data_IF_864823404572
#
_entry.id   IF_864823404572
#
_cell.length_a   1.000
_cell.length_b   1.000
_cell.length_c   1.000
_cell.angle_alpha   90.00
_cell.angle_beta   90.00
_cell.angle_gamma   90.00
#
_symmetry.space_group_name_H-M   'P 1'
#
loop_
_entity.id
_entity.type
_entity.pdbx_description
1 polymer ?
#
# COMPACT_ATOMS: atom_id res chain seq x y z
N UNK A 1 23.65 15.62 -27.84
CA UNK A 1 25.07 14.73 -26.88
C UNK A 1 24.22 13.75 -25.95
N UNK A 2 24.96 12.80 -26.43
CA UNK A 2 25.79 11.60 -25.07
C UNK A 2 25.57 10.20 -25.67
N UNK A 3 26.65 9.52 -26.25
CA UNK A 3 27.08 8.21 -26.40
C UNK A 3 26.01 6.97 -25.59
N UNK A 4 25.27 6.08 -26.18
CA UNK A 4 25.16 4.87 -25.95
C UNK A 4 25.42 3.72 -26.92
N UNK A 5 26.86 3.52 -27.06
CA UNK A 5 27.98 2.34 -27.47
C UNK A 5 27.09 1.07 -27.54
N UNK A 6 26.34 0.58 -28.19
CA UNK A 6 25.73 -0.69 -28.02
C UNK A 6 26.62 -1.70 -28.04
N UNK A 7 27.29 -2.26 -26.93
CA UNK A 7 28.29 -3.25 -27.02
C UNK A 7 27.80 -5.18 -26.96
N UNK A 8 27.58 -5.29 -27.60
CA UNK A 8 27.37 -6.72 -28.50
C UNK A 8 28.27 -7.74 -28.26
N UNK A 9 27.94 -8.37 -26.77
CA UNK A 9 29.10 -9.18 -26.53
C UNK A 9 28.37 -10.59 -26.91
N UNK A 10 28.53 -10.77 -28.15
CA UNK A 10 28.31 -12.30 -28.66
C UNK A 10 29.27 -13.75 -28.50
N UNK A 11 28.63 -14.37 -27.91
CA UNK A 11 29.35 -15.70 -27.68
C UNK A 11 29.49 -16.54 -28.77
N UNK A 12 30.27 -16.15 -29.59
CA UNK A 12 30.17 -17.59 -31.12
C UNK A 12 30.34 -18.61 -30.52
N UNK A 13 29.70 -19.75 -31.72
CA UNK A 13 30.11 -20.97 -31.87
C UNK A 13 30.40 -21.33 -33.07
N UNK A 14 31.60 -21.00 -33.71
CA UNK A 14 31.84 -21.39 -34.90
C UNK A 14 32.52 -23.02 -35.22
N UNK A 15 31.94 -23.78 -35.31
CA UNK A 15 32.46 -24.88 -35.48
C UNK A 15 33.05 -24.98 -36.66
N UNK A 16 34.58 -25.40 -36.92
CA UNK A 16 34.88 -25.64 -37.89
C UNK A 16 35.47 -27.04 -37.87
N UNK A 17 35.30 -28.25 -38.58
CA UNK A 17 35.56 -29.41 -38.45
C UNK A 17 36.96 -29.45 -40.29
N UNK A 18 37.53 -29.87 -39.78
CA UNK A 18 38.88 -29.99 -41.05
C UNK A 18 39.05 -31.59 -40.91
N UNK A 19 39.01 -32.20 -42.25
CA UNK A 19 39.71 -33.32 -42.32
C UNK A 19 40.36 -33.39 -43.48
N UNK A 20 41.82 -34.14 -42.74
CA UNK A 20 42.92 -34.49 -43.33
C UNK A 20 42.74 -35.21 -45.03
N UNK A 21 43.09 -34.27 -45.70
CA UNK A 21 44.32 -34.65 -47.31
C UNK A 21 43.54 -36.12 -47.87
N UNK A 22 42.85 -36.19 -48.73
CA UNK A 22 42.77 -37.45 -49.62
C UNK A 22 43.83 -36.54 -51.40
N UNK A 23 44.31 -37.57 -51.99
CA UNK A 23 44.73 -37.48 -53.14
C UNK A 23 43.75 -37.19 -54.08
N UNK A 24 43.39 -35.98 -54.60
CA UNK A 24 42.80 -36.31 -56.03
C UNK A 24 43.09 -37.12 -56.94
N UNK A 25 42.23 -38.08 -56.85
CA UNK A 25 42.16 -39.33 -57.81
C UNK A 25 41.42 -39.01 -59.18
N UNK A 26 42.18 -38.57 -60.49
CA UNK A 26 41.86 -39.14 -61.48
C UNK A 26 43.08 -39.56 -62.27
N UNK A 27 42.71 -40.77 -63.18
CA UNK A 27 43.55 -41.47 -64.01
C UNK A 27 44.27 -41.03 -65.18
N UNK A 28 45.21 -40.64 -64.98
CA UNK A 28 46.10 -40.15 -66.35
C UNK A 28 47.26 -39.00 -65.90
N UNK A 29 48.40 -39.63 -66.66
CA UNK A 29 50.05 -39.25 -65.68
C UNK A 29 50.05 -37.49 -66.16
N UNK A 30 49.41 -36.85 -65.27
CA UNK A 30 49.73 -34.87 -65.46
C UNK A 30 49.92 -34.39 -63.97
N UNK A 31 51.12 -33.66 -63.48
CA UNK A 31 51.36 -33.15 -62.27
C UNK A 31 50.43 -31.85 -62.79
N UNK A 32 49.00 -32.41 -61.38
CA UNK A 32 48.62 -30.56 -61.44
C UNK A 32 49.07 -29.59 -60.86
N UNK A 33 48.58 -28.21 -61.28
CA UNK A 33 49.33 -27.11 -61.05
C UNK A 33 48.58 -26.11 -60.07
N UNK A 34 47.31 -26.95 -59.55
CA UNK A 34 46.46 -26.34 -58.53
C UNK A 34 46.35 -27.46 -57.16
N UNK A 35 46.11 -26.79 -55.98
CA UNK A 35 45.05 -27.41 -54.61
C UNK A 35 43.74 -26.87 -54.94
N UNK A 36 42.77 -27.79 -54.42
CA UNK A 36 41.39 -27.89 -54.48
C UNK A 36 40.77 -27.42 -53.36
N UNK A 37 40.18 -26.49 -52.77
CA UNK A 37 39.25 -25.89 -51.60
C UNK A 37 37.88 -26.77 -51.65
N UNK A 38 37.40 -27.62 -51.03
CA UNK A 38 35.97 -28.12 -50.80
C UNK A 38 34.95 -27.09 -49.43
N UNK A 39 34.40 -25.95 -50.14
CA UNK A 39 33.78 -25.63 -49.45
C UNK A 39 32.32 -25.83 -49.14
N UNK A 40 32.00 -25.66 -48.30
CA UNK A 40 30.68 -25.91 -47.86
C UNK A 40 30.30 -24.88 -46.25
N UNK A 41 28.94 -23.82 -46.40
CA UNK A 41 28.60 -23.61 -45.17
C UNK A 41 27.14 -23.61 -45.05
N UNK A 42 26.72 -24.08 -43.99
CA UNK A 42 25.21 -24.08 -43.51
C UNK A 42 24.66 -22.76 -42.71
N UNK A 43 23.92 -21.56 -42.99
CA UNK A 43 23.09 -21.88 -44.31
C UNK A 43 24.06 -21.47 -45.55
N UNK A 44 23.64 -21.45 -46.76
CA UNK A 44 24.68 -21.21 -47.64
C UNK A 44 24.23 -19.75 -48.39
N UNK A 45 24.43 -18.71 -48.83
CA UNK A 45 24.51 -17.92 -49.94
C UNK A 45 25.50 -16.35 -49.22
N UNK A 46 26.63 -16.78 -48.89
CA UNK A 46 27.22 -15.95 -47.76
C UNK A 46 28.16 -14.99 -49.28
N UNK A 47 28.42 -13.76 -49.29
CA UNK A 47 29.80 -13.47 -49.96
C UNK A 47 31.04 -14.16 -49.67
N UNK A 48 31.96 -14.47 -50.53
CA UNK A 48 32.66 -15.34 -50.90
C UNK A 48 34.55 -14.14 -51.36
N UNK A 49 35.50 -14.19 -50.99
CA UNK A 49 36.27 -13.65 -51.10
C UNK A 49 37.57 -14.36 -51.06
N UNK A 50 38.12 -14.58 -52.33
CA UNK A 50 39.61 -15.35 -52.34
C UNK A 50 40.90 -14.11 -52.55
N UNK A 51 41.48 -13.97 -52.02
CA UNK A 51 42.57 -12.91 -51.95
C UNK A 51 42.12 -11.73 -52.27
N UNK A 52 41.43 -11.21 -51.45
CA UNK A 52 40.64 -9.86 -51.34
C UNK A 52 39.20 -9.68 -52.68
N UNK A 53 39.15 -10.92 -53.49
CA UNK A 53 38.81 -10.67 -54.84
C UNK A 53 37.30 -11.50 -54.88
N UNK A 54 36.23 -10.61 -54.65
CA UNK A 54 34.69 -11.44 -54.83
C UNK A 54 34.80 -12.11 -55.65
N UNK A 55 34.37 -13.51 -55.24
CA UNK A 55 34.20 -14.69 -56.23
C UNK A 55 32.73 -15.85 -56.16
N UNK A 56 31.98 -15.13 -55.63
CA UNK A 56 30.55 -15.03 -55.41
C UNK A 56 30.37 -15.82 -54.21
N UNK A 57 28.87 -16.39 -54.32
CA UNK A 57 28.41 -16.80 -52.36
C UNK A 57 28.94 -18.02 -52.23
N UNK A 58 29.46 -18.75 -51.09
CA UNK A 58 28.84 -19.89 -50.35
C UNK A 58 27.46 -20.68 -50.72
N UNK A 59 27.62 -21.88 -50.46
CA UNK A 59 26.66 -22.98 -51.07
C UNK A 59 26.53 -24.02 -49.79
N UNK A 60 25.41 -24.70 -49.24
CA UNK A 60 24.93 -25.58 -48.45
C UNK A 60 25.69 -27.06 -49.31
N UNK A 61 25.67 -27.07 -50.52
CA UNK A 61 26.44 -28.20 -50.81
C UNK A 61 27.92 -27.90 -51.10
N UNK A 62 28.83 -28.78 -51.23
CA UNK A 62 30.21 -28.61 -51.33
C UNK A 62 30.31 -27.74 -52.93
N UNK A 63 31.30 -26.50 -52.63
CA UNK A 63 31.78 -25.90 -53.76
C UNK A 63 32.97 -26.07 -53.89
N UNK A 64 33.52 -26.68 -55.08
CA UNK A 64 35.30 -26.63 -55.48
C UNK A 64 35.54 -25.52 -55.57
N UNK A 65 37.06 -24.81 -55.04
CA UNK A 65 37.83 -23.86 -55.81
C UNK A 65 38.87 -24.59 -55.62
N UNK A 66 39.39 -24.09 -57.23
CA UNK A 66 41.06 -24.49 -57.64
C UNK A 66 41.68 -23.28 -57.62
N UNK A 67 42.91 -23.45 -57.05
CA UNK A 67 43.53 -22.14 -56.88
C UNK A 67 45.23 -22.66 -57.22
N UNK A 68 45.84 -22.11 -57.78
CA UNK A 68 47.58 -21.89 -57.83
C UNK A 68 48.25 -22.42 -56.92
N UNK A 69 49.25 -23.36 -56.57
CA UNK A 69 50.10 -23.60 -55.30
C UNK A 69 50.60 -22.03 -54.85
N UNK A 70 50.64 -22.14 -53.36
CA UNK A 70 50.88 -20.51 -52.57
C UNK A 70 49.84 -20.52 -51.72
N UNK A 71 50.05 -19.13 -51.21
CA UNK A 71 49.52 -18.55 -49.95
C UNK A 71 48.10 -18.01 -50.44
N UNK A 72 47.07 -18.37 -50.18
CA UNK A 72 46.05 -17.74 -50.47
C UNK A 72 45.26 -17.41 -49.00
N UNK A 73 44.33 -16.44 -49.58
CA UNK A 73 43.63 -16.05 -48.26
C UNK A 73 41.77 -16.10 -48.60
N UNK A 74 41.16 -16.71 -47.58
CA UNK A 74 39.58 -17.15 -47.73
C UNK A 74 39.29 -16.27 -46.73
N UNK A 75 37.85 -15.21 -47.15
CA UNK A 75 36.75 -14.06 -46.16
C UNK A 75 35.79 -14.66 -46.74
N UNK A 76 34.48 -15.32 -45.92
CA UNK A 76 33.44 -15.38 -45.83
C UNK A 76 32.51 -14.24 -45.03
N UNK A 77 31.88 -13.66 -45.85
CA UNK A 77 31.15 -12.34 -44.59
C UNK A 77 30.03 -12.73 -44.52
N UNK A 78 29.74 -13.19 -43.70
CA UNK A 78 28.26 -13.73 -42.85
C UNK A 78 27.45 -11.92 -42.23
N UNK A 79 26.04 -12.42 -42.10
CA UNK A 79 25.32 -11.21 -41.90
C UNK A 79 25.62 -10.68 -40.00
N UNK A 80 25.64 -8.95 -40.44
CA UNK A 80 25.43 -8.26 -39.36
C UNK A 80 27.45 -7.82 -39.09
N UNK A 81 28.25 -8.15 -40.35
CA UNK A 81 29.43 -7.78 -40.10
C UNK A 81 30.60 -8.73 -39.88
N UNK A 82 29.93 -9.68 -39.21
CA UNK A 82 30.94 -10.71 -39.02
C UNK A 82 31.85 -11.61 -39.93
N UNK A 83 32.93 -12.08 -40.41
CA UNK A 83 33.74 -12.12 -41.11
C UNK A 83 34.48 -13.40 -40.73
N UNK A 84 34.61 -14.25 -41.30
CA UNK A 84 35.42 -15.47 -41.26
C UNK A 84 36.86 -15.33 -42.31
N UNK A 85 37.43 -15.57 -41.78
CA UNK A 85 38.46 -15.11 -42.63
C UNK A 85 40.18 -16.06 -41.99
N UNK A 86 40.53 -16.97 -43.30
CA UNK A 86 41.80 -17.86 -43.02
C UNK A 86 42.80 -17.49 -44.29
N UNK A 87 43.83 -18.02 -44.26
CA UNK A 87 45.10 -18.23 -44.60
C UNK A 87 44.91 -19.66 -44.74
N UNK A 88 45.45 -20.10 -46.20
CA UNK A 88 45.85 -21.78 -46.34
C UNK A 88 47.25 -21.00 -47.42
N UNK A 89 47.87 -22.11 -47.25
CA UNK A 89 49.04 -22.80 -48.15
C UNK A 89 48.81 -23.93 -49.06
N UNK A 90 48.47 -23.64 -50.24
CA UNK A 90 47.65 -24.78 -51.47
C UNK A 90 48.68 -25.64 -52.09
N UNK A 91 48.49 -26.29 -52.10
CA UNK A 91 49.47 -27.22 -52.60
C UNK A 91 48.96 -28.01 -53.81
N UNK A 92 49.54 -27.94 -54.76
CA UNK A 92 49.35 -28.70 -56.22
C UNK A 92 48.71 -30.41 -55.70
N UNK A 93 47.87 -30.63 -55.79
CA UNK A 93 47.04 -31.79 -56.30
C UNK A 93 46.30 -32.02 -54.69
N UNK A 94 46.73 -31.49 -53.93
CA UNK A 94 45.69 -31.45 -52.73
C UNK A 94 44.48 -31.17 -52.31
N UNK A 95 43.52 -31.54 -51.45
CA UNK A 95 42.30 -30.90 -51.34
C UNK A 95 42.18 -30.81 -49.80
N UNK A 96 42.00 -29.44 -49.46
CA UNK A 96 41.69 -29.03 -48.13
C UNK A 96 40.29 -28.57 -47.99
N UNK A 97 39.16 -29.19 -47.16
CA UNK A 97 37.80 -28.91 -46.76
C UNK A 97 37.61 -28.40 -45.87
N UNK A 98 36.55 -27.11 -46.14
CA UNK A 98 36.17 -25.96 -45.05
C UNK A 98 34.55 -26.14 -45.25
N UNK A 99 34.05 -26.80 -43.91
CA UNK A 99 33.03 -26.78 -43.38
C UNK A 99 32.31 -25.85 -42.25
N UNK A 100 31.83 -25.20 -42.59
CA UNK A 100 31.34 -24.34 -41.41
C UNK A 100 29.61 -23.97 -41.11
N UNK A 101 29.46 -23.61 -40.16
CA UNK A 101 27.74 -23.78 -39.71
C UNK A 101 27.63 -22.45 -39.11
N UNK A 102 26.82 -21.67 -39.41
CA UNK A 102 26.50 -20.72 -39.15
C UNK A 102 25.04 -20.72 -38.53
N UNK A 103 25.09 -20.33 -36.84
CA UNK A 103 23.95 -20.54 -36.33
C UNK A 103 23.66 -19.22 -35.48
N UNK A 104 22.98 -18.12 -36.06
CA UNK A 104 22.45 -16.78 -35.45
C UNK A 104 21.77 -17.38 -33.99
N UNK A 105 22.29 -16.62 -33.03
CA UNK A 105 21.39 -16.55 -32.14
C UNK A 105 20.73 -15.30 -31.84
N UNK A 106 19.33 -15.32 -32.31
CA UNK A 106 18.63 -14.02 -32.36
C UNK A 106 18.57 -13.72 -30.56
N UNK A 107 18.73 -12.98 -30.00
CA UNK A 107 18.47 -12.54 -28.59
C UNK A 107 17.69 -11.53 -28.96
N UNK A 108 16.28 -11.87 -28.13
CA UNK A 108 15.04 -11.02 -28.42
C UNK A 108 14.98 -10.39 -27.32
N UNK A 109 15.15 -9.04 -27.01
CA UNK A 109 15.08 -7.96 -25.92
C UNK A 109 13.89 -7.92 -25.85
N UNK A 110 13.42 -8.69 -24.67
CA UNK A 110 12.21 -8.15 -24.26
C UNK A 110 11.50 -6.67 -24.36
N UNK A 111 10.91 -6.26 -25.14
CA UNK A 111 10.28 -4.80 -24.85
C UNK A 111 9.68 -4.59 -23.31
N UNK A 112 10.24 -3.40 -22.64
CA UNK A 112 9.97 -3.03 -21.24
C UNK A 112 8.54 -3.16 -21.00
N UNK A 113 8.20 -3.34 -20.08
CA UNK A 113 6.82 -3.43 -19.67
C UNK A 113 6.56 -2.02 -19.05
N UNK A 114 7.17 -1.26 -19.08
CA UNK A 114 7.56 -0.54 -18.14
C UNK A 114 7.57 1.15 -19.10
N UNK A 115 6.48 2.29 -18.48
CA UNK A 115 6.42 3.11 -17.04
C UNK A 115 4.88 2.45 -17.36
N UNK A 116 4.51 1.44 -16.31
CA UNK A 116 3.00 1.15 -15.89
C UNK A 116 2.19 2.25 -15.05
N UNK A 117 0.69 2.00 -15.15
CA UNK A 117 0.14 2.87 -14.32
C UNK A 117 0.03 2.59 -12.98
N UNK A 118 -0.33 3.35 -11.84
CA UNK A 118 -0.18 3.18 -10.30
C UNK A 118 -0.89 3.60 -9.61
N UNK A 119 -2.32 3.25 -9.03
CA UNK A 119 -3.25 4.58 -7.68
C UNK A 119 -2.93 3.71 -7.01
N UNK A 120 -3.30 4.04 -5.63
CA UNK A 120 -3.84 3.95 -4.19
C UNK A 120 -5.30 4.33 -3.98
N UNK A 121 -6.23 3.47 -3.61
CA UNK A 121 -7.56 3.46 -3.21
C UNK A 121 -7.57 3.60 -1.70
N UNK A 122 -8.35 4.05 -1.30
CA UNK A 122 -8.78 4.27 0.20
C UNK A 122 -9.74 4.74 0.67
N UNK A 123 -10.96 4.83 1.62
CA UNK A 123 -11.55 5.21 2.09
C UNK A 123 -11.41 7.45 2.24
N UNK A 124 -11.92 8.47 2.09
CA UNK A 124 -12.12 9.42 2.16
C UNK A 124 -11.82 9.67 3.29
N UNK A 125 -12.46 9.38 4.51
CA UNK A 125 -12.74 9.70 5.60
C UNK A 125 -13.32 8.56 6.61
N UNK A 126 -12.41 8.14 7.96
CA UNK A 126 -12.76 7.33 8.84
C UNK A 126 -13.12 7.75 9.74
N UNK A 127 -13.26 7.21 11.31
CA UNK A 127 -13.90 7.98 12.38
C UNK A 127 -12.30 7.04 13.37
N UNK A 128 -12.16 7.78 14.33
CA UNK A 128 -10.85 7.36 15.24
C UNK A 128 -10.98 6.09 15.82
N UNK A 129 -9.91 5.03 15.26
CA UNK A 129 -10.28 4.07 15.74
C UNK A 129 -10.49 2.42 14.51
N UNK A 130 -11.22 3.36 13.60
CA UNK A 130 -11.43 2.42 12.22
C UNK A 130 -10.30 2.39 11.63
N UNK A 131 -9.98 0.69 11.35
CA UNK A 131 -9.43 0.35 10.15
C UNK A 131 -9.36 0.81 8.83
N UNK A 132 -8.13 1.65 8.57
CA UNK A 132 -8.10 1.92 7.07
C UNK A 132 -7.54 0.84 6.16
N UNK A 133 -7.95 0.26 5.12
CA UNK A 133 -7.50 -0.53 3.85
C UNK A 133 -6.77 0.52 2.68
N UNK A 134 -5.17 0.24 2.76
CA UNK A 134 -5.05 1.17 1.32
C UNK A 134 -5.15 -0.24 0.51
N UNK A 135 -5.36 -0.08 -1.00
CA UNK A 135 -5.28 -0.79 -2.17
C UNK A 135 -4.35 -0.19 -3.05
N UNK A 136 -3.68 -0.81 -3.68
CA UNK A 136 -2.67 -0.40 -4.86
C UNK A 136 -3.58 -1.23 -5.99
N UNK A 137 -3.82 -0.35 -7.25
CA UNK A 137 -4.52 -0.53 -8.03
C UNK A 137 -2.97 -0.48 -9.53
N UNK A 138 -3.25 -1.39 -10.47
CA UNK A 138 -1.76 -1.51 -11.02
C UNK A 138 -1.97 -1.84 -12.22
N UNK A 139 -1.41 -1.44 -13.68
CA UNK A 139 -1.67 -1.81 -15.14
C UNK A 139 -0.89 -2.57 -15.72
N UNK A 140 -0.19 -3.47 -14.86
CA UNK A 140 0.96 -4.02 -15.81
C UNK A 140 1.34 -5.10 -16.27
N UNK A 141 1.72 -4.71 -17.25
CA UNK A 141 1.98 -6.22 -18.52
C UNK A 141 2.75 -7.03 -18.73
N UNK A 142 3.79 -6.77 -17.80
CA UNK A 142 5.11 -8.11 -17.97
C UNK A 142 4.71 -9.29 -16.78
N UNK A 143 5.92 -10.14 -17.17
CA UNK A 143 5.76 -11.74 -16.62
C UNK A 143 6.27 -11.73 -15.19
N UNK A 144 6.84 -10.83 -14.63
CA UNK A 144 7.47 -10.88 -13.08
C UNK A 144 6.22 -9.95 -12.27
N UNK A 145 6.49 -11.02 -10.79
CA UNK A 145 5.55 -10.10 -9.94
C UNK A 145 6.10 -9.02 -9.48
N UNK A 146 4.98 -8.26 -9.20
CA UNK A 146 5.62 -6.34 -8.44
C UNK A 146 5.42 -6.45 -6.95
N UNK A 147 7.16 -5.86 -6.41
CA UNK A 147 7.36 -5.75 -5.02
C UNK A 147 6.37 -4.09 -4.62
N UNK A 148 5.80 -4.35 -3.31
CA UNK A 148 5.13 -3.34 -2.98
C UNK A 148 5.94 -2.73 -2.23
N UNK A 149 6.69 -1.34 -1.67
CA UNK A 149 6.53 -0.82 -0.42
C UNK A 149 5.91 0.23 0.36
N UNK A 150 5.21 0.51 1.30
CA UNK A 150 4.35 1.34 1.74
C UNK A 150 5.18 1.94 2.94
N UNK A 151 4.69 3.43 2.93
CA UNK A 151 5.11 4.37 4.07
C UNK A 151 4.14 5.19 4.41
N UNK A 152 3.53 5.08 5.55
CA UNK A 152 2.49 5.58 6.00
C UNK A 152 3.02 6.53 7.26
N UNK A 153 2.32 8.04 7.09
CA UNK A 153 2.54 9.20 7.82
C UNK A 153 1.36 9.86 8.16
N UNK A 154 0.68 9.76 9.36
CA UNK A 154 2.15 9.97 10.34
C UNK A 154 3.21 8.72 11.25
N UNK A 155 4.03 9.03 11.76
CA UNK A 155 4.30 7.52 12.49
C UNK A 155 3.76 7.05 13.24
N UNK A 156 2.93 7.61 13.97
CA UNK A 156 1.91 7.11 15.03
C UNK A 156 1.00 6.22 14.15
N UNK A 157 0.60 6.40 12.75
CA UNK A 157 -0.42 5.47 12.47
C UNK A 157 0.48 4.04 12.01
N UNK A 158 0.33 3.21 12.27
CA UNK A 158 0.62 2.02 12.17
C UNK A 158 0.30 0.35 11.32
N UNK A 159 1.06 0.24 10.41
CA UNK A 159 0.54 -0.67 9.27
C UNK A 159 0.34 -1.82 10.51
N UNK A 160 -0.64 -2.55 9.98
CA UNK A 160 -1.37 -3.97 11.02
C UNK A 160 -0.77 -5.24 10.31
N UNK A 161 -1.27 -4.73 9.13
CA UNK A 161 -1.34 -6.27 8.18
C UNK A 161 -0.91 -6.23 6.52
N UNK A 162 -0.25 -6.47 5.67
CA UNK A 162 -0.01 -6.78 4.49
C UNK A 162 1.00 -5.81 4.37
N UNK A 163 1.75 -5.43 4.89
CA UNK A 163 3.29 -5.30 4.09
C UNK A 163 3.86 -6.10 3.38
N UNK A 164 4.16 -5.31 2.45
CA UNK A 164 5.25 -6.08 1.10
C UNK A 164 4.22 -6.67 -0.28
N UNK A 165 2.65 -6.37 0.24
CA UNK A 165 1.24 -6.69 -0.74
C UNK A 165 0.91 -5.60 -1.27
N UNK A 166 -0.07 -5.84 -2.48
CA UNK A 166 -0.66 -5.18 -2.80
C UNK A 166 -2.18 -4.28 -2.10
N UNK A 167 -1.81 -4.47 -0.67
CA UNK A 167 -3.24 -3.94 0.16
C UNK A 167 -2.40 -4.07 1.61
N UNK A 168 -2.80 -2.88 2.22
CA UNK A 168 -2.20 -2.89 3.65
C UNK A 168 -3.45 -2.58 4.21
N UNK A 169 -3.26 -2.57 5.55
CA UNK A 169 -4.45 -2.10 6.95
C UNK A 169 -3.84 -1.31 7.68
N UNK A 170 -3.96 -0.67 8.42
CA UNK A 170 -3.70 0.13 8.82
C UNK A 170 -4.59 0.59 9.98
N UNK A 171 -4.15 0.45 11.41
CA UNK A 171 -4.49 1.04 12.57
C UNK A 171 -4.73 2.63 12.70
N UNK A 172 -5.93 3.26 12.66
CA UNK A 172 -6.34 5.29 12.51
C UNK A 172 -6.43 5.31 14.40
N UNK A 173 -6.15 4.49 15.41
CA UNK A 173 -6.44 5.22 16.91
C UNK A 173 -5.61 5.76 17.39
N UNK A 174 -5.79 6.72 17.94
CA UNK A 174 -5.46 8.57 18.90
C UNK A 174 -5.27 9.03 17.45
N UNK A 175 -5.87 8.86 16.19
CA UNK A 175 -5.45 9.91 15.48
C UNK A 175 -6.73 11.05 14.91
N UNK A 176 -7.88 11.30 15.73
CA UNK A 176 -8.72 11.69 15.62
C UNK A 176 -8.18 13.24 15.01
N UNK A 177 -8.60 14.02 13.98
CA UNK A 177 -8.60 15.14 13.61
C UNK A 177 -7.06 15.18 12.44
N UNK A 178 -6.64 14.41 12.45
CA UNK A 178 -5.43 13.82 11.42
C UNK A 178 -5.75 13.45 10.36
N UNK A 179 -4.82 13.06 9.21
CA UNK A 179 -4.55 13.02 8.17
C UNK A 179 -4.00 11.41 7.98
N UNK A 180 -3.72 10.62 7.60
CA UNK A 180 -3.19 9.14 7.51
C UNK A 180 -2.72 9.02 5.79
N UNK A 181 -1.60 9.07 5.48
CA UNK A 181 -1.15 9.64 4.40
C UNK A 181 -1.03 8.12 3.65
N UNK A 182 -0.95 7.37 2.69
CA UNK A 182 -0.31 6.31 2.76
C UNK A 182 0.73 6.28 1.09
N UNK A 183 1.54 6.16 0.91
CA UNK A 183 2.57 6.76 0.36
C UNK A 183 3.08 5.12 -0.54
N UNK A 184 3.10 4.84 -1.30
CA UNK A 184 3.39 3.57 -2.18
C UNK A 184 4.13 3.76 -3.28
N UNK A 185 5.84 2.63 -3.04
CA UNK A 185 6.34 2.45 -4.31
C UNK A 185 5.92 0.93 -4.77
N UNK A 186 5.89 1.15 -6.72
CA UNK A 186 6.04 -0.55 -6.97
C UNK A 186 6.95 -0.48 -8.05
N UNK A 187 7.31 -1.44 -8.13
CA UNK A 187 8.83 -2.04 -8.78
C UNK A 187 8.80 -3.36 -8.86
N UNK A 188 9.02 -3.72 -10.15
CA UNK A 188 8.99 -5.14 -10.85
C UNK A 188 10.40 -6.15 -10.81
N UNK A 189 11.18 -5.12 -10.21
CA UNK A 189 12.93 -6.35 -9.02
C UNK A 189 13.50 -6.15 -10.76
N UNK A 190 13.58 -5.75 -11.74
CA UNK A 190 13.86 -5.39 -12.91
C UNK A 190 15.52 -4.44 -12.58
N UNK A 191 15.35 -3.68 -11.83
CA UNK A 191 16.04 -2.35 -11.81
C UNK A 191 15.78 -1.26 -12.43
N UNK A 192 15.22 -1.41 -13.73
CA UNK A 192 15.32 -0.25 -14.91
C UNK A 192 14.32 0.66 -13.43
N UNK A 193 14.68 2.03 -13.68
CA UNK A 193 14.07 3.11 -12.90
C UNK A 193 12.88 3.21 -13.36
N UNK A 194 12.74 3.24 -14.98
CA UNK A 194 11.35 3.17 -15.34
C UNK A 194 10.50 2.10 -14.87
N UNK A 195 10.45 1.26 -14.27
CA UNK A 195 9.84 0.24 -13.63
C UNK A 195 9.39 0.52 -12.12
N UNK A 196 9.63 1.89 -11.41
CA UNK A 196 10.05 2.22 -10.31
C UNK A 196 8.59 3.23 -10.33
N UNK A 197 7.56 2.65 -9.77
CA UNK A 197 6.49 3.71 -10.16
C UNK A 197 5.95 4.20 -8.64
N UNK A 198 5.33 5.26 -8.48
CA UNK A 198 4.79 5.71 -7.13
C UNK A 198 3.76 6.78 -7.37
N UNK A 199 2.77 6.28 -5.61
CA UNK A 199 1.44 7.18 -5.70
C UNK A 199 1.26 7.58 -4.32
N UNK A 200 0.00 7.75 -4.14
CA UNK A 200 0.03 8.28 -2.60
C UNK A 200 -1.35 8.60 -2.59
N UNK A 201 -2.38 8.53 -1.33
CA UNK A 201 -3.55 8.96 -0.89
C UNK A 201 -3.98 9.20 0.22
N UNK A 202 -4.34 10.33 0.67
CA UNK A 202 -4.64 10.65 2.35
C UNK A 202 -6.12 10.38 2.53
N UNK A 203 -6.56 9.87 3.98
CA UNK A 203 -7.65 9.82 4.45
C UNK A 203 -7.47 10.60 6.01
N UNK A 204 -8.90 11.18 5.84
CA UNK A 204 -9.27 11.97 7.10
C UNK A 204 -9.35 10.91 8.28
N UNK A 205 -9.28 11.50 9.69
CA UNK A 205 -9.72 10.73 10.58
C UNK A 205 -10.24 11.75 11.38
N UNK A 206 -11.76 11.22 11.50
CA UNK A 206 -12.62 12.10 12.61
C UNK A 206 -12.80 11.92 14.13
N UNK A 207 -12.26 12.54 14.66
CA UNK A 207 -12.31 12.34 15.96
C UNK A 207 -14.13 12.19 16.71
N UNK A 208 -14.48 10.95 17.18
CA UNK A 208 -15.61 11.15 17.61
C UNK A 208 -15.64 11.87 19.01
N UNK A 209 -16.02 12.52 18.82
CA UNK A 209 -16.07 13.27 20.13
C UNK A 209 -17.77 12.53 20.84
N UNK A 210 -17.51 12.37 22.37
CA UNK A 210 -18.85 11.66 22.98
C UNK A 210 -19.63 12.31 22.80
N UNK A 211 -20.84 11.47 22.47
CA UNK A 211 -22.26 12.12 22.83
C UNK A 211 -22.06 13.31 24.05
N UNK A 212 -22.68 14.54 23.61
CA UNK A 212 -22.84 15.24 24.90
C UNK A 212 -24.02 14.88 25.67
N UNK A 213 -23.50 14.10 26.75
CA UNK A 213 -24.18 14.14 28.46
C UNK A 213 -24.76 14.90 28.77
N UNK A 214 -25.76 15.59 28.43
CA UNK A 214 -26.65 16.62 29.86
C UNK A 214 -27.45 16.58 30.49
N UNK A 215 -27.56 16.70 31.92
CA UNK A 215 -28.37 16.71 32.12
C UNK A 215 -30.04 17.08 32.70
N UNK A 216 -30.56 15.96 32.89
CA UNK A 216 -32.47 16.10 32.27
C UNK A 216 -32.79 16.32 33.86
N UNK A 217 -33.82 17.50 33.43
CA UNK A 217 -34.31 18.05 34.64
C UNK A 217 -35.91 16.77 34.56
N UNK A 218 -35.66 15.78 35.35
CA UNK A 218 -36.83 14.87 35.58
C UNK A 218 -38.39 15.61 36.46
N UNK A 219 -38.22 16.50 37.10
CA UNK A 219 -39.45 17.27 38.34
C UNK A 219 -39.23 18.17 38.65
N UNK A 220 -40.10 18.92 38.46
CA UNK A 220 -39.90 19.96 39.47
C UNK A 220 -41.67 20.27 39.78
N UNK A 221 -41.62 20.75 41.49
CA UNK A 221 -42.73 20.25 42.13
C UNK A 221 -42.66 21.59 43.52
N UNK A 222 -43.44 21.97 43.90
CA UNK A 222 -44.02 22.84 45.22
C UNK A 222 -43.90 21.24 46.25
N UNK A 223 -43.58 21.58 47.45
CA UNK A 223 -43.75 20.53 48.62
C UNK A 223 -44.93 21.03 49.31
N UNK A 224 -46.10 20.55 48.91
CA UNK A 224 -47.76 20.54 49.41
C UNK A 224 -47.89 19.54 51.17
N UNK A 225 -47.59 18.71 50.55
CA UNK A 225 -47.51 17.23 51.38
C UNK A 225 -46.64 16.26 51.32
N UNK A 226 -46.72 15.89 52.37
CA UNK A 226 -45.46 14.58 53.00
C UNK A 226 -45.44 13.38 51.95
N UNK A 227 -47.09 13.10 51.39
CA UNK A 227 -47.24 11.88 50.65
C UNK A 227 -47.31 12.09 49.40
N UNK A 228 -47.41 13.37 48.82
CA UNK A 228 -47.20 13.60 47.39
C UNK A 228 -45.70 13.83 47.18
N UNK A 229 -44.86 14.31 48.22
CA UNK A 229 -43.29 14.39 47.96
C UNK A 229 -42.78 13.09 47.67
N UNK A 230 -43.27 12.42 48.40
CA UNK A 230 -43.14 10.45 48.26
C UNK A 230 -43.11 9.99 47.13
N UNK A 231 -45.08 10.34 46.59
CA UNK A 231 -45.17 9.76 45.12
C UNK A 231 -44.26 10.33 43.75
N UNK A 232 -43.96 11.27 44.43
CA UNK A 232 -42.95 12.13 43.15
C UNK A 232 -41.30 11.67 43.14
N UNK A 233 -40.95 11.09 44.40
CA UNK A 233 -39.63 10.47 44.65
C UNK A 233 -39.78 8.96 44.70
N UNK A 234 -41.04 8.47 44.45
CA UNK A 234 -40.85 7.06 43.96
C UNK A 234 -40.50 6.92 42.56
N UNK A 235 -41.79 7.99 41.75
CA UNK A 235 -41.11 8.21 40.10
C UNK A 235 -39.45 8.36 39.64
N UNK A 236 -39.11 9.24 40.60
CA UNK A 236 -37.76 9.71 40.40
C UNK A 236 -36.26 8.27 40.73
N UNK A 237 -36.92 7.21 41.78
CA UNK A 237 -36.13 5.98 42.40
C UNK A 237 -36.47 5.62 41.33
N UNK A 238 -37.61 5.35 40.15
CA UNK A 238 -37.41 4.33 39.10
C UNK A 238 -36.39 4.63 37.97
N UNK A 239 -36.53 5.76 38.03
CA UNK A 239 -35.96 6.34 36.65
C UNK A 239 -34.33 6.41 36.95
N UNK A 240 -34.03 6.33 38.08
CA UNK A 240 -32.53 6.37 38.73
C UNK A 240 -32.01 4.80 38.96
N UNK A 241 -32.95 3.88 38.87
CA UNK A 241 -32.80 2.32 38.93
C UNK A 241 -32.53 2.28 37.32
N UNK A 242 -33.40 2.97 36.22
CA UNK A 242 -33.00 2.81 34.75
C UNK A 242 -32.04 3.43 34.46
N UNK A 243 -30.76 3.99 34.85
CA UNK A 243 -29.87 4.88 34.95
C UNK A 243 -29.02 4.58 35.67
N UNK A 244 -28.61 3.34 35.88
CA UNK A 244 -27.60 2.98 37.11
C UNK A 244 -26.03 3.63 36.70
N UNK A 245 -25.38 4.15 35.91
CA UNK A 245 -24.59 4.86 36.31
C UNK A 245 -24.66 7.06 36.46
N UNK A 246 -26.19 7.27 36.54
CA UNK A 246 -26.61 8.25 36.51
C UNK A 246 -26.85 8.54 38.38
N UNK A 247 -26.22 10.00 38.65
CA UNK A 247 -26.73 10.77 40.23
C UNK A 247 -27.78 11.36 40.24
N UNK A 248 -29.13 11.37 40.78
CA UNK A 248 -29.62 11.49 41.11
C UNK A 248 -29.30 12.85 41.96
N UNK A 249 -29.90 14.26 41.23
CA UNK A 249 -29.68 15.77 41.94
C UNK A 249 -31.07 16.18 42.37
N UNK A 250 -31.20 16.92 43.64
CA UNK A 250 -32.16 16.99 44.44
C UNK A 250 -31.91 18.24 44.98
N UNK A 251 -32.38 19.69 44.10
CA UNK A 251 -32.45 21.01 44.92
C UNK A 251 -33.77 21.15 45.39
N UNK A 252 -33.52 22.06 46.48
CA UNK A 252 -34.64 21.70 47.22
C UNK A 252 -34.99 23.12 47.97
N UNK A 253 -35.67 24.49 47.88
CA UNK A 253 -36.07 25.22 47.80
C UNK A 253 -37.06 25.72 48.79
N UNK A 254 -36.62 26.87 49.85
CA UNK A 254 -37.27 27.36 51.07
C UNK A 254 -38.69 28.40 50.20
N UNK A 255 -39.33 28.31 50.88
CA UNK A 255 -40.49 29.22 50.33
C UNK A 255 -40.55 30.86 51.20
N UNK A 256 -40.76 31.84 51.20
CA UNK A 256 -40.79 32.86 51.98
C UNK A 256 -41.37 33.08 53.12
N UNK A 257 -42.20 32.34 53.70
CA UNK A 257 -42.84 31.98 55.05
C UNK A 257 -42.05 30.12 55.50
N UNK A 258 -41.17 29.87 54.86
CA UNK A 258 -40.48 28.69 55.27
C UNK A 258 -39.60 29.34 56.81
N UNK A 259 -39.38 28.49 57.70
CA UNK A 259 -38.61 28.42 58.96
C UNK A 259 -37.03 28.35 58.23
N UNK A 260 -36.22 29.05 59.14
CA UNK A 260 -34.79 29.06 58.78
C UNK A 260 -34.39 27.17 58.51
N UNK A 261 -33.92 26.88 57.78
CA UNK A 261 -33.46 25.37 57.42
C UNK A 261 -34.32 24.18 57.27
N UNK A 262 -35.43 24.68 56.35
CA UNK A 262 -36.62 24.36 56.14
C UNK A 262 -36.00 23.41 54.81
N UNK A 263 -35.80 24.15 53.70
CA UNK A 263 -34.68 23.16 52.28
C UNK A 263 -33.66 22.00 52.67
N UNK A 264 -33.26 22.52 54.02
CA UNK A 264 -31.84 21.44 54.43
C UNK A 264 -32.51 20.23 54.65
N UNK A 265 -34.11 20.40 55.76
CA UNK A 265 -34.82 19.43 56.33
C UNK A 265 -35.51 18.83 55.80
N UNK A 266 -35.81 19.48 53.97
CA UNK A 266 -36.97 18.48 53.25
C UNK A 266 -35.74 17.69 52.03
N UNK A 267 -34.61 18.75 52.04
CA UNK A 267 -33.33 17.45 51.21
C UNK A 267 -32.98 16.34 52.07
N UNK A 268 -32.97 16.36 53.29
CA UNK A 268 -32.61 15.66 53.83
C UNK A 268 -33.73 14.27 54.05
N UNK A 269 -34.74 14.59 54.56
CA UNK A 269 -35.71 14.10 54.50
C UNK A 269 -35.64 13.72 52.70
N UNK A 270 -35.74 13.83 51.99
CA UNK A 270 -36.19 12.86 50.40
C UNK A 270 -34.96 12.56 50.21
N UNK A 271 -33.69 12.66 50.72
CA UNK A 271 -32.49 11.63 50.64
C UNK A 271 -32.39 10.61 51.41
N UNK A 272 -32.97 10.69 52.82
CA UNK A 272 -33.29 9.78 53.49
C UNK A 272 -34.90 8.77 52.64
N UNK A 273 -35.38 9.17 52.53
CA UNK A 273 -36.50 8.45 51.72
C UNK A 273 -35.86 7.79 50.30
N UNK A 274 -34.71 8.03 50.06
CA UNK A 274 -34.41 7.53 48.67
C UNK A 274 -33.78 6.56 48.82
N UNK A 275 -33.03 6.65 50.02
CA UNK A 275 -32.17 5.56 50.12
C UNK A 275 -32.26 4.53 51.14
N UNK A 276 -32.91 4.99 52.27
CA UNK A 276 -33.60 3.70 53.07
C UNK A 276 -34.95 3.40 52.86
N UNK A 277 -35.47 3.86 52.28
CA UNK A 277 -37.40 3.11 51.61
C UNK A 277 -36.76 2.36 50.63
N UNK A 278 -36.07 3.36 49.50
CA UNK A 278 -36.47 3.35 47.69
C UNK A 278 -35.08 2.33 47.60
N UNK A 279 -33.55 2.22 48.67
CA UNK A 279 -32.80 1.35 48.45
C UNK A 279 -31.90 1.97 47.55
N UNK A 280 -31.97 3.10 46.73
CA UNK A 280 -30.90 3.64 46.40
C UNK A 280 -29.47 3.66 47.27
N UNK A 281 -28.15 4.05 46.58
CA UNK A 281 -27.03 3.90 46.29
C UNK A 281 -26.75 5.51 47.35
N UNK A 282 -26.09 5.94 48.35
CA UNK A 282 -26.28 6.88 48.92
C UNK A 282 -25.56 7.69 48.31
N UNK A 283 -24.14 7.16 47.85
CA UNK A 283 -23.49 8.18 47.18
C UNK A 283 -24.46 8.67 45.47
N UNK A 284 -25.15 8.34 45.02
CA UNK A 284 -26.06 7.91 43.96
C UNK A 284 -26.57 9.28 44.64
N UNK A 285 -27.29 9.99 45.25
CA UNK A 285 -28.35 10.90 45.49
C UNK A 285 -27.07 12.17 46.31
N UNK A 286 -27.70 13.15 45.68
CA UNK A 286 -27.28 14.99 45.81
C UNK A 286 -28.42 15.48 46.57
N UNK A 287 -27.63 16.31 47.59
CA UNK A 287 -29.14 17.55 47.86
C UNK A 287 -28.34 18.52 47.79
N UNK A 288 -28.98 19.44 47.15
CA UNK A 288 -28.05 20.67 46.97
C UNK A 288 -29.40 21.46 47.96
N UNK A 289 -28.99 22.69 48.96
CA UNK A 289 -30.03 23.35 49.20
C UNK A 289 -30.09 24.70 47.77
N UNK A 290 -31.28 25.09 47.68
CA UNK A 290 -31.51 25.76 46.32
C UNK A 290 -31.53 27.50 46.77
N UNK A 291 -31.77 27.90 47.77
CA UNK A 291 -31.88 29.21 48.62
C UNK A 291 -33.68 29.26 48.25
N UNK A 292 -33.73 30.36 48.42
CA UNK A 292 -35.30 30.90 48.45
C UNK A 292 -36.22 31.23 47.27
N UNK A 293 -37.20 30.88 47.24
CA UNK A 293 -38.08 31.02 45.98
C UNK A 293 -39.49 31.75 46.84
N UNK A 294 -40.55 32.08 45.87
CA UNK A 294 -41.43 32.03 46.52
C UNK A 294 -42.53 31.29 47.38
N UNK A 295 -42.44 29.83 46.77
CA UNK A 295 -42.42 28.65 47.39
C UNK A 295 -42.03 27.62 47.78
N UNK A 296 -41.96 26.92 48.76
CA UNK A 296 -40.64 25.58 48.87
C UNK A 296 -41.47 24.80 47.53
N UNK A 297 -40.02 23.86 47.24
CA UNK A 297 -40.17 23.24 46.36
C UNK A 297 -38.73 22.19 46.18
N UNK A 298 -39.10 21.25 45.19
CA UNK A 298 -38.09 20.24 44.65
C UNK A 298 -38.01 20.60 43.21
N UNK A 299 -36.09 20.55 42.87
CA UNK A 299 -36.29 20.35 41.27
C UNK A 299 -35.50 19.18 41.41
N UNK A 300 -35.59 17.77 40.25
CA UNK A 300 -35.39 16.52 40.56
C UNK A 300 -34.74 16.55 39.14
N UNK A 301 -33.53 16.05 39.21
CA UNK A 301 -32.35 15.94 38.32
C UNK A 301 -31.93 14.68 38.05
N UNK A 302 -31.41 14.47 37.06
CA UNK A 302 -31.17 12.91 36.25
C UNK A 302 -29.64 13.13 35.53
N UNK A 303 -28.57 13.51 36.23
CA UNK A 303 -27.29 13.22 35.90
C UNK A 303 -25.65 12.33 35.46
N UNK A 304 -26.15 12.28 34.26
CA UNK A 304 -25.31 11.11 33.64
C UNK A 304 -23.80 11.69 34.37
N UNK A 305 -22.68 10.00 34.13
CA UNK A 305 -21.66 10.23 34.43
C UNK A 305 -21.11 11.73 33.71
N UNK A 306 -20.23 12.11 33.76
CA UNK A 306 -19.65 13.29 32.91
C UNK A 306 -20.60 14.54 32.42
N UNK A 307 -21.33 14.73 32.78
CA UNK A 307 -22.50 15.68 32.38
C UNK A 307 -22.48 16.50 33.50
N UNK A 308 -22.79 17.97 33.41
CA UNK A 308 -22.41 19.29 34.13
C UNK A 308 -23.54 18.92 34.90
N UNK A 309 -23.38 19.04 36.49
CA UNK A 309 -24.70 19.31 37.35
C UNK A 309 -25.60 20.37 37.12
N UNK A 310 -26.60 20.37 37.68
CA UNK A 310 -28.16 21.75 38.01
C UNK A 310 -27.26 22.25 38.37
N UNK A 311 -27.17 23.93 38.63
CA UNK A 311 -27.17 24.73 39.00
C UNK A 311 -28.59 25.50 39.98
N UNK A 312 -28.57 25.57 41.01
CA UNK A 312 -29.82 25.87 41.85
C UNK A 312 -30.21 27.73 41.01
N UNK A 313 -31.26 27.92 40.99
CA UNK A 313 -31.93 29.23 40.23
C UNK A 313 -33.13 29.62 41.58
N UNK A 314 -32.43 30.26 42.35
CA UNK A 314 -33.39 30.78 43.66
C UNK A 314 -34.32 32.00 43.10
N UNK A 315 -35.47 32.64 43.72
CA UNK A 315 -35.13 33.89 43.49
C UNK A 315 -34.61 34.97 43.82
N UNK A 316 -34.36 36.36 43.48
CA UNK A 316 -33.57 37.07 43.60
C UNK A 316 -32.86 37.36 45.33
N UNK A 317 -31.75 37.26 45.72
CA UNK A 317 -31.95 37.42 47.67
C UNK A 317 -32.86 37.73 47.94
N UNK A 318 -33.55 37.84 48.72
CA UNK A 318 -34.08 38.03 50.44
C UNK A 318 -32.62 38.83 51.21
N UNK A 319 -32.56 40.03 51.12
CA UNK A 319 -31.59 40.93 51.44
C UNK A 319 -31.96 39.70 53.15
N UNK A 320 -30.79 39.21 53.83
CA UNK A 320 -30.95 39.05 55.01
C UNK A 320 -31.23 40.51 55.57
N UNK A 321 -32.03 40.57 56.43
CA UNK A 321 -32.05 41.67 57.45
C UNK A 321 -31.89 41.51 58.61
N UNK A 322 -30.80 42.09 59.01
CA UNK A 322 -29.82 42.09 60.53
C UNK A 322 -30.79 42.38 61.85
#
# INVERSE_FOLDING_TARGET
>A
MRNRSVFFAFVLALFAAFCSTGIAQVKKSGRLDFGRIELSTAPGGYPLLVDDRPVGETTSAVRYIDLPPGKHKLEIQFPNGVRWVREFDVIAGRRQCIKLNYNPRVVRIPRSPCPYAVSVSAPNIVNDGDLITFTANTTYAGDKSLNYTWTISPASARIISGMGSSTVTVDSTGLGQQRVIAMLMVDDGSGDPRCRQQASVATKVFKQTPPSVVAQRFDEFPSISYDDDKARLDNFAIELQNAPGARGFIIVYAGRTSRPGEADRLAARARNYLIGVRGLEAHRIVTVNGGYRERNGYELWIVPTGATPPQPTPDKPLQANR
#
